data_IF_995778498751
#
_entry.id   IF_995778498751
#
_cell.length_a   1.000
_cell.length_b   1.000
_cell.length_c   1.000
_cell.angle_alpha   90.00
_cell.angle_beta   90.00
_cell.angle_gamma   90.00
#
_symmetry.space_group_name_H-M   'P 1'
#
loop_
_entity.id
_entity.type
_entity.pdbx_description
1 polymer ?
#
# COMPACT_ATOMS: atom_id res chain seq x y z
N UNK A 1 -17.14 3.04 20.47
CA UNK A 1 -17.05 2.46 19.28
C UNK A 1 -17.14 0.89 18.66
N UNK A 2 -17.34 0.49 20.41
CA UNK A 2 -17.07 -0.93 20.23
C UNK A 2 -18.29 -1.44 19.35
N UNK A 3 -18.21 -2.71 18.97
CA UNK A 3 -18.77 -3.70 18.40
C UNK A 3 -19.64 -3.36 17.01
N UNK A 4 -17.97 -2.09 16.67
CA UNK A 4 -18.43 -1.49 15.51
C UNK A 4 -16.91 -2.12 13.96
N UNK A 5 -17.65 -2.67 13.19
CA UNK A 5 -16.61 -2.90 11.63
C UNK A 5 -16.08 -1.99 10.77
N UNK A 6 -14.75 -1.86 10.54
CA UNK A 6 -14.01 -0.65 9.40
C UNK A 6 -13.45 -1.49 8.84
N UNK A 7 -13.55 -0.69 7.30
CA UNK A 7 -12.16 -1.07 6.38
C UNK A 7 -10.86 -0.54 7.11
N UNK A 8 -9.94 -0.52 6.73
CA UNK A 8 -8.32 -0.82 6.97
C UNK A 8 -7.55 -1.23 5.86
N UNK A 9 -6.78 -0.45 5.47
CA UNK A 9 -5.44 -1.31 4.26
C UNK A 9 -4.50 -1.07 4.85
N UNK A 10 -4.01 -0.88 6.23
CA UNK A 10 -2.86 -1.44 6.50
C UNK A 10 -3.03 -1.91 8.05
N UNK A 11 -2.33 -3.05 8.41
CA UNK A 11 -2.64 -3.73 9.78
C UNK A 11 -0.95 -3.75 10.60
N UNK A 12 -0.51 -2.82 10.91
CA UNK A 12 0.53 -2.36 11.37
C UNK A 12 0.79 -3.31 12.82
N UNK A 13 -0.14 -3.47 13.47
CA UNK A 13 0.03 -4.51 14.46
C UNK A 13 0.03 -5.87 14.63
N UNK A 14 -0.07 -6.60 13.27
CA UNK A 14 -0.60 -7.71 12.35
C UNK A 14 0.12 -7.94 11.09
N UNK A 15 1.51 -7.70 11.03
CA UNK A 15 2.11 -7.36 9.70
C UNK A 15 2.23 -9.06 8.98
N UNK A 16 1.84 -9.57 9.57
CA UNK A 16 1.76 -11.53 9.05
C UNK A 16 0.38 -11.38 7.83
N UNK A 17 -0.23 -10.17 7.83
CA UNK A 17 -1.49 -10.49 7.03
C UNK A 17 -1.12 -9.46 5.56
N UNK A 18 0.07 -8.83 5.68
CA UNK A 18 0.18 -7.84 4.78
C UNK A 18 0.34 -9.04 3.47
N UNK A 19 0.69 -8.46 2.46
CA UNK A 19 0.37 -8.98 0.61
C UNK A 19 1.96 -9.12 0.61
N UNK A 20 2.96 -8.32 1.52
CA UNK A 20 4.75 -8.78 1.93
C UNK A 20 4.48 -8.35 3.59
N UNK A 21 4.25 -9.53 4.20
CA UNK A 21 4.82 -9.88 5.64
C UNK A 21 6.19 -9.47 5.89
N UNK A 22 7.15 -9.66 5.10
CA UNK A 22 8.77 -9.11 5.26
C UNK A 22 9.06 -7.42 5.16
N UNK A 23 8.31 -6.61 4.06
CA UNK A 23 8.33 -5.57 3.60
C UNK A 23 7.51 -4.61 4.81
N UNK A 24 6.10 -5.37 5.24
CA UNK A 24 5.81 -4.56 6.38
C UNK A 24 6.29 -4.66 7.48
N UNK A 25 6.90 -5.80 7.99
CA UNK A 25 8.10 -5.66 9.16
C UNK A 25 9.02 -4.49 9.28
N UNK A 26 9.79 -5.34 8.27
CA UNK A 26 11.01 -4.22 8.20
C UNK A 26 10.41 -2.30 7.83
N UNK A 27 9.39 -1.85 7.29
CA UNK A 27 8.59 -0.73 7.24
C UNK A 27 8.06 -0.29 8.89
N UNK A 28 7.56 -1.42 9.37
CA UNK A 28 6.85 -1.03 11.17
C UNK A 28 8.26 -0.63 11.39
N UNK A 29 9.49 -1.18 11.65
CA UNK A 29 10.84 -1.48 12.89
C UNK A 29 11.29 -0.48 12.18
N UNK A 30 11.03 0.31 10.92
CA UNK A 30 12.53 1.20 10.82
C UNK A 30 11.63 2.63 11.33
N UNK A 31 10.33 2.57 10.92
CA UNK A 31 9.29 3.75 11.62
C UNK A 31 9.53 3.56 13.19
N UNK A 32 9.18 3.06 13.63
CA UNK A 32 9.70 2.70 15.15
C UNK A 32 11.08 3.28 15.51
N UNK A 33 11.96 2.88 14.97
CA UNK A 33 13.48 3.51 14.93
C UNK A 33 13.79 4.56 15.03
N UNK A 34 12.94 5.32 13.88
CA UNK A 34 13.15 7.11 14.06
C UNK A 34 12.08 7.63 15.03
N UNK A 35 11.52 7.05 15.67
CA UNK A 35 10.38 7.81 16.48
C UNK A 35 9.26 8.62 16.35
N UNK A 36 8.87 8.09 15.21
CA UNK A 36 7.69 8.38 14.43
C UNK A 36 6.65 7.79 15.04
N UNK A 37 5.72 8.91 15.21
CA UNK A 37 4.25 9.06 16.13
C UNK A 37 3.39 7.96 14.72
N UNK A 38 2.65 6.71 15.99
CA UNK A 38 2.17 5.84 15.73
C UNK A 38 1.08 5.78 14.41
N UNK A 39 -0.01 7.20 15.03
CA UNK A 39 -0.90 7.26 13.70
C UNK A 39 -0.20 7.96 12.32
N UNK A 40 0.83 8.08 12.34
CA UNK A 40 1.20 8.56 11.16
C UNK A 40 1.37 6.67 10.09
N UNK A 41 1.80 5.90 11.00
CA UNK A 41 2.00 4.37 10.63
C UNK A 41 1.36 4.24 9.49
N UNK A 42 0.41 4.16 9.81
CA UNK A 42 -1.05 3.77 9.01
C UNK A 42 -1.69 4.20 7.81
N UNK A 43 -1.18 5.55 7.53
CA UNK A 43 -1.54 5.76 6.26
C UNK A 43 0.18 6.26 5.41
N UNK A 44 1.23 6.15 5.81
CA UNK A 44 2.77 6.64 5.58
C UNK A 44 2.75 4.59 4.42
N UNK A 45 2.76 4.25 4.61
CA UNK A 45 2.79 3.05 3.68
C UNK A 45 2.19 2.85 2.30
N UNK A 46 1.70 4.26 1.95
CA UNK A 46 1.43 4.24 0.59
C UNK A 46 2.58 5.38 0.10
N UNK A 47 2.94 6.15 0.86
CA UNK A 47 4.40 7.17 0.09
C UNK A 47 5.18 6.30 -0.03
N UNK A 48 5.82 4.75 0.91
CA UNK A 48 6.74 4.22 0.84
C UNK A 48 6.59 3.28 -0.42
N UNK A 49 5.30 2.51 -0.62
CA UNK A 49 5.03 2.18 -2.00
C UNK A 49 4.96 2.83 -3.08
N UNK A 50 4.56 4.04 -3.27
CA UNK A 50 4.19 5.27 -4.29
C UNK A 50 5.91 5.35 -4.53
N UNK A 51 6.59 5.52 -3.84
CA UNK A 51 8.03 5.72 -3.99
C UNK A 51 8.85 4.76 -4.34
N UNK A 52 8.37 3.77 -4.09
CA UNK A 52 8.71 2.15 -4.62
C UNK A 52 8.78 2.15 -5.97
N UNK A 53 7.39 2.20 -6.84
CA UNK A 53 6.63 1.97 -7.53
C UNK A 53 7.28 2.82 -8.91
N UNK A 54 7.40 4.55 -8.57
CA UNK A 54 8.17 5.33 -8.75
C UNK A 54 9.96 4.88 -9.17
N UNK A 55 10.41 4.68 -8.21
CA UNK A 55 12.00 4.34 -8.81
C UNK A 55 11.59 2.93 -9.88
N UNK A 56 11.04 1.36 -9.53
CA UNK A 56 10.87 0.60 -10.40
C UNK A 56 10.47 1.18 -12.13
N UNK A 57 9.46 1.97 -12.19
CA UNK A 57 8.83 2.49 -13.63
C UNK A 57 10.61 3.58 -14.02
N UNK A 58 11.26 4.19 -13.42
CA UNK A 58 12.43 4.92 -13.95
C UNK A 58 13.78 3.59 -14.33
N UNK A 59 13.35 2.67 -13.49
CA UNK A 59 14.42 1.88 -13.52
C UNK A 59 13.68 0.92 -15.17
N UNK A 60 12.87 0.74 -15.45
CA UNK A 60 12.22 0.29 -16.41
C UNK A 60 12.30 0.88 -17.65
N UNK A 61 12.34 2.34 -17.04
CA UNK A 61 11.99 2.90 -18.68
C UNK A 61 13.72 3.51 -18.95
N UNK A 62 14.86 3.19 -17.82
CA UNK A 62 16.19 3.04 -18.67
C UNK A 62 16.50 4.23 -18.56
N UNK A 63 15.87 5.32 -18.47
CA UNK A 63 16.25 7.27 -18.38
C UNK A 63 15.28 7.92 -17.75
N UNK A 64 15.29 9.02 -17.47
CA UNK A 64 14.29 9.62 -16.79
C UNK A 64 13.94 10.77 -17.15
N UNK A 65 13.25 10.43 -18.42
CA UNK A 65 12.92 11.27 -19.44
C UNK A 65 10.83 10.83 -18.77
N UNK A 66 9.79 11.68 -18.89
CA UNK A 66 8.88 11.77 -18.31
C UNK A 66 7.87 10.93 -18.92
N UNK A 67 7.46 10.77 -20.49
CA UNK A 67 7.07 10.13 -21.46
C UNK A 67 7.51 8.89 -21.21
N UNK A 68 9.04 8.24 -21.00
CA UNK A 68 9.41 6.62 -20.81
C UNK A 68 9.04 6.62 -19.54
N UNK A 69 9.02 7.38 -18.67
CA UNK A 69 8.58 6.85 -16.65
C UNK A 69 6.97 6.74 -17.09
N UNK A 70 5.86 7.37 -17.80
CA UNK A 70 4.98 7.20 -17.67
C UNK A 70 4.69 5.65 -18.77
N UNK A 71 5.16 5.50 -20.11
CA UNK A 71 4.81 4.54 -20.21
C UNK A 71 5.18 3.51 -19.92
N UNK A 72 6.19 3.44 -19.05
CA UNK A 72 6.56 2.33 -17.44
C UNK A 72 5.99 1.67 -16.76
N UNK A 73 5.54 3.05 -16.20
CA UNK A 73 4.51 2.68 -15.41
C UNK A 73 2.84 1.77 -15.51
N UNK A 74 2.49 1.97 -16.90
CA UNK A 74 1.37 0.92 -17.39
C UNK A 74 2.17 -0.56 -17.12
N UNK A 75 3.68 -0.75 -17.19
CA UNK A 75 3.88 -2.19 -17.14
C UNK A 75 4.76 -2.47 -15.77
N UNK A 76 4.55 -2.10 -14.63
CA UNK A 76 5.31 -2.50 -13.82
C UNK A 76 3.97 -2.98 -13.12
N UNK A 77 4.54 -4.32 -12.45
CA UNK A 77 3.61 -4.63 -11.24
C UNK A 77 5.14 -5.11 -9.61
N UNK A 78 4.57 -5.24 -9.16
CA UNK A 78 5.21 -5.28 -7.79
C UNK A 78 4.81 -5.52 -6.64
N UNK A 79 5.00 -6.05 -5.97
CA UNK A 79 4.50 -6.58 -4.48
C UNK A 79 4.55 -5.27 -3.66
N UNK A 80 3.32 -4.68 -3.18
CA UNK A 80 2.77 -3.59 -2.00
C UNK A 80 2.65 -4.44 -0.72
N UNK A 81 2.59 -3.19 0.48
CA UNK A 81 2.34 -3.87 1.60
C UNK A 81 0.70 -4.23 1.86
N UNK A 82 0.33 -3.57 1.16
CA UNK A 82 -1.23 -3.65 1.17
C UNK A 82 -1.88 -4.83 -0.04
N UNK A 83 -1.21 -5.12 -0.93
CA UNK A 83 -1.43 -5.81 -2.31
C UNK A 83 -0.58 -5.57 -3.49
N UNK A 84 -0.71 -6.30 -4.61
CA UNK A 84 -0.17 -6.41 -5.65
C UNK A 84 -0.26 -5.03 -6.22
N UNK A 85 0.80 -4.02 -6.41
CA UNK A 85 1.03 -2.60 -7.00
C UNK A 85 0.83 -2.95 -8.82
N UNK A 86 -0.25 -2.56 -9.17
CA UNK A 86 -0.58 -2.85 -10.87
C UNK A 86 -1.10 -1.42 -11.31
N UNK A 87 -0.99 -0.84 -12.25
CA UNK A 87 -1.91 -0.22 -13.12
C UNK A 87 -3.12 -0.68 -13.67
N UNK A 88 -4.16 -0.40 -14.17
CA UNK A 88 -5.33 -0.19 -15.18
C UNK A 88 -5.82 0.46 -15.37
N UNK A 89 -6.37 0.65 -16.37
CA UNK A 89 -7.06 1.62 -17.18
C UNK A 89 -8.24 1.69 -15.99
N UNK A 90 -8.76 2.70 -16.24
CA UNK A 90 -10.23 3.37 -15.48
C UNK A 90 -10.92 4.73 -15.96
N UNK A 91 -11.62 4.50 -16.16
CA UNK A 91 -12.28 6.12 -16.67
C UNK A 91 -13.16 5.70 -18.19
N UNK A 92 -13.66 6.71 -18.84
CA UNK A 92 -14.09 6.89 -19.63
C UNK A 92 -12.89 7.17 -21.13
N UNK A 93 -13.23 6.10 -21.75
CA UNK A 93 -11.99 6.00 -23.30
C UNK A 93 -11.65 7.11 -23.54
N UNK A 94 -10.57 7.20 -23.70
CA UNK A 94 -8.84 8.50 -24.57
C UNK A 94 -9.35 9.36 -22.85
N UNK A 95 -9.53 9.07 -21.67
CA UNK A 95 -9.77 9.81 -20.59
C UNK A 95 -9.11 9.11 -18.95
N UNK A 96 -8.64 7.77 -19.76
CA UNK A 96 -8.38 6.52 -19.01
C UNK A 96 -7.32 6.99 -17.73
N UNK A 97 -7.79 7.31 -16.35
CA UNK A 97 -6.56 7.58 -15.00
C UNK A 97 -5.81 5.85 -14.79
N UNK A 98 -4.66 5.85 -14.42
CA UNK A 98 -4.28 4.51 -13.95
C UNK A 98 -4.58 4.21 -12.80
N UNK A 99 -5.59 2.87 -12.07
CA UNK A 99 -5.77 2.56 -10.82
C UNK A 99 -5.35 1.08 -10.43
N UNK A 100 -4.59 1.11 -9.10
CA UNK A 100 -4.19 -0.09 -8.32
C UNK A 100 -5.27 -0.67 -7.16
N UNK A 101 -5.85 -1.65 -7.59
CA UNK A 101 -7.01 -1.90 -6.71
C UNK A 101 -6.09 -2.73 -5.09
N UNK A 102 -6.33 -2.14 -4.28
CA UNK A 102 -5.53 -2.42 -2.72
C UNK A 102 -6.55 -3.40 -2.26
N UNK A 103 -6.00 -4.53 -1.51
CA UNK A 103 -6.38 -5.10 -0.41
C UNK A 103 -6.75 -4.33 0.41
N UNK A 104 -7.66 -4.97 1.09
CA UNK A 104 -8.48 -4.43 2.31
C UNK A 104 -8.62 -5.43 3.05
N UNK A 105 -8.51 -4.79 4.64
CA UNK A 105 -9.34 -5.30 5.77
C UNK A 105 -10.24 -4.94 6.79
N UNK A 106 -10.66 -5.89 7.04
CA UNK A 106 -12.24 -5.61 7.62
C UNK A 106 -11.12 -5.94 9.17
N UNK A 107 -11.89 -5.26 9.89
CA UNK A 107 -11.16 -5.22 11.12
C UNK A 107 -13.06 -4.73 12.33
N UNK A 108 -12.92 -5.44 13.20
CA UNK A 108 -13.73 -5.08 14.39
C UNK A 108 -12.93 -4.40 15.78
N UNK A 109 -13.68 -3.61 16.20
CA UNK A 109 -13.61 -3.00 17.64
C UNK A 109 -14.35 -3.62 18.71
N UNK A 110 -13.30 -4.96 19.43
CA UNK A 110 -14.23 -5.85 20.33
C UNK A 110 -13.49 -5.29 22.24
N UNK A 111 -14.13 -4.97 22.62
CA UNK A 111 -13.62 -4.37 24.18
C UNK A 111 -12.43 -3.41 24.16
N UNK A 112 -12.72 -2.32 23.54
CA UNK A 112 -11.74 -1.52 23.07
C UNK A 112 -10.26 -1.79 22.38
N UNK A 113 -10.26 -2.95 21.58
CA UNK A 113 -9.02 -3.44 20.76
C UNK A 113 -9.36 -3.99 19.93
N UNK A 114 -8.62 -3.57 18.21
CA UNK A 114 -8.46 -4.06 17.26
C UNK A 114 -8.21 -5.36 16.91
N UNK A 115 -9.28 -6.18 16.54
CA UNK A 115 -8.93 -7.46 16.06
C UNK A 115 -9.23 -7.68 14.56
N UNK A 116 -8.90 -8.69 13.66
CA UNK A 116 -9.64 -9.17 12.61
C UNK A 116 -10.31 -10.56 12.62
N UNK A 117 -11.63 -9.78 12.26
CA UNK A 117 -12.78 -10.97 12.76
C UNK A 117 -12.28 -12.04 11.62
N UNK A 118 -12.70 -13.60 12.58
CA UNK A 118 -12.36 -15.06 11.58
C UNK A 118 -13.57 -14.99 10.56
N UNK A 119 -12.97 -15.02 9.13
CA UNK A 119 -14.16 -15.10 7.88
C UNK A 119 -14.66 -16.17 8.13
#
# INVERSE_FOLDING_TARGET
ANDTTHITFFTPWNPNVSADPAMAKAFIEEWKKRGYPFAGLTESFRGYDGIRTIAAAITKAGKAEPEAIRAALWQIELPGMNGKIKFEQAGPAGQESGQSNPGIYLIKIENGKVVLPNA
#
